data_IF_021570457372
#
_entry.id   IF_021570457372
#
_cell.length_a   1.000
_cell.length_b   1.000
_cell.length_c   1.000
_cell.angle_alpha   90.00
_cell.angle_beta   90.00
_cell.angle_gamma   90.00
#
_symmetry.space_group_name_H-M   'P 1'
#
loop_
_entity.id
_entity.type
_entity.pdbx_description
1 polymer ?
#
# COMPACT_ATOMS: atom_id res chain seq x y z
N UNK A 1 -4.54 -31.09 -23.90
CA UNK A 1 -4.54 -31.38 -25.00
C UNK A 1 -3.87 -30.28 -25.47
N UNK A 2 -2.74 -30.83 -26.36
CA UNK A 2 -2.15 -29.61 -27.38
C UNK A 2 -2.90 -29.39 -28.10
N UNK A 3 -3.23 -27.98 -28.53
CA UNK A 3 -3.75 -27.24 -29.50
C UNK A 3 -3.30 -27.30 -30.68
N UNK A 4 -3.68 -27.67 -32.17
CA UNK A 4 -3.05 -27.51 -33.11
C UNK A 4 -3.20 -26.15 -33.59
N UNK A 5 -2.24 -25.27 -33.76
CA UNK A 5 -2.27 -24.04 -34.66
C UNK A 5 -1.52 -24.18 -35.69
N UNK A 6 -1.96 -23.20 -37.21
CA UNK A 6 -1.87 -22.62 -38.21
C UNK A 6 -0.29 -22.04 -37.80
N UNK A 7 0.70 -21.99 -38.69
CA UNK A 7 2.24 -21.11 -38.13
C UNK A 7 1.85 -19.91 -38.78
N UNK A 8 1.02 -19.81 -39.92
CA UNK A 8 -0.10 -18.32 -39.85
C UNK A 8 -0.53 -17.58 -38.74
N UNK A 9 -1.24 -18.52 -37.73
CA UNK A 9 -1.73 -17.90 -37.26
C UNK A 9 -1.13 -18.10 -35.44
N UNK A 10 0.20 -18.83 -35.67
CA UNK A 10 1.04 -18.58 -34.21
C UNK A 10 1.10 -17.57 -33.64
N UNK A 11 1.93 -16.47 -33.52
CA UNK A 11 1.67 -15.15 -33.77
C UNK A 11 0.99 -14.27 -32.92
N UNK A 12 -0.53 -14.90 -33.46
CA UNK A 12 -2.07 -14.35 -33.22
C UNK A 12 -2.27 -14.92 -31.33
N UNK A 13 -1.97 -16.40 -31.63
CA UNK A 13 -2.43 -16.55 -30.48
C UNK A 13 -1.27 -16.93 -29.40
N UNK A 14 -0.01 -16.48 -29.78
CA UNK A 14 1.13 -16.26 -28.90
C UNK A 14 0.95 -14.80 -27.91
N UNK A 15 0.24 -13.69 -28.72
CA UNK A 15 -0.05 -12.65 -28.55
C UNK A 15 -1.34 -12.66 -27.64
N UNK A 16 -2.21 -13.44 -27.68
CA UNK A 16 -3.43 -13.37 -27.03
C UNK A 16 -3.08 -13.99 -25.61
N UNK A 17 -2.52 -15.00 -25.82
CA UNK A 17 -2.28 -15.57 -24.19
C UNK A 17 -0.93 -15.07 -23.87
N UNK A 18 -0.47 -13.90 -24.31
CA UNK A 18 0.17 -13.00 -23.66
C UNK A 18 -0.47 -12.05 -22.69
N UNK A 19 -1.05 -11.35 -23.85
CA UNK A 19 -2.59 -10.64 -23.33
C UNK A 19 -3.17 -11.21 -21.58
N UNK A 20 -4.00 -12.53 -21.95
CA UNK A 20 -4.32 -13.21 -20.96
C UNK A 20 -3.83 -13.77 -19.78
N UNK A 21 -2.41 -13.89 -19.90
CA UNK A 21 -2.09 -13.62 -18.49
C UNK A 21 -1.32 -12.37 -18.20
N UNK A 22 -1.31 -10.85 -18.56
CA UNK A 22 -0.89 -10.16 -18.33
C UNK A 22 -1.85 -9.57 -17.67
N UNK A 23 -3.13 -9.72 -17.99
CA UNK A 23 -4.58 -9.18 -17.67
C UNK A 23 -4.80 -10.15 -16.46
N UNK A 24 -4.83 -11.22 -16.29
CA UNK A 24 -4.45 -11.54 -14.80
C UNK A 24 -3.46 -11.58 -13.76
N UNK A 25 -2.66 -11.10 -14.19
CA UNK A 25 -1.33 -11.16 -13.45
C UNK A 25 -1.64 -9.45 -13.14
N UNK A 26 -2.18 -8.32 -13.67
CA UNK A 26 -2.89 -6.87 -13.35
C UNK A 26 -4.18 -7.33 -12.61
N UNK A 27 -4.57 -8.62 -12.27
CA UNK A 27 -5.80 -8.23 -11.62
C UNK A 27 -5.44 -8.40 -9.98
N UNK A 28 -4.10 -9.58 -9.64
CA UNK A 28 -3.38 -9.88 -8.85
C UNK A 28 -2.96 -8.94 -8.64
N UNK A 29 -1.82 -8.22 -9.15
CA UNK A 29 -1.33 -6.76 -8.33
C UNK A 29 -2.23 -6.13 -7.97
N UNK A 30 -3.37 -5.55 -8.61
CA UNK A 30 -3.97 -4.69 -8.04
C UNK A 30 -5.15 -5.19 -6.50
N UNK A 31 -5.53 -6.69 -6.67
CA UNK A 31 -5.95 -7.27 -5.53
C UNK A 31 -4.58 -6.56 -4.68
N UNK A 32 -3.24 -7.14 -4.19
CA UNK A 32 -2.43 -7.14 -3.74
C UNK A 32 -2.39 -5.79 -3.01
N UNK A 33 -2.29 -4.59 -4.01
CA UNK A 33 -2.07 -3.45 -3.31
C UNK A 33 -3.04 -2.89 -2.55
N UNK A 34 -4.35 -3.22 -2.71
CA UNK A 34 -5.34 -2.80 -2.84
C UNK A 34 -5.67 -3.88 -1.00
N UNK A 35 -5.28 -5.19 -0.60
CA UNK A 35 -5.49 -5.85 0.70
C UNK A 35 -3.70 -4.86 1.65
N UNK A 36 -3.13 -5.18 1.00
CA UNK A 36 -2.04 -4.30 1.79
C UNK A 36 -1.87 -2.80 2.40
N UNK A 37 -2.80 -2.24 1.18
CA UNK A 37 -2.89 -0.36 1.43
C UNK A 37 -4.07 -0.91 2.54
N UNK A 38 -4.69 -1.69 3.24
CA UNK A 38 -6.01 -1.99 3.41
C UNK A 38 -5.31 -2.50 5.30
N UNK A 39 -4.33 -3.06 5.32
CA UNK A 39 -4.02 -3.72 6.44
C UNK A 39 -2.66 -2.46 6.78
N UNK A 40 -2.40 -1.84 6.25
CA UNK A 40 -1.10 -0.73 6.37
C UNK A 40 -2.07 0.20 7.04
N UNK A 41 -3.15 0.90 6.72
CA UNK A 41 -4.27 1.32 7.09
C UNK A 41 -4.72 0.91 8.61
N UNK A 42 -4.98 -0.17 8.70
CA UNK A 42 -5.79 -0.64 9.77
C UNK A 42 -4.20 -0.16 11.15
N UNK A 43 -3.59 -0.88 10.58
CA UNK A 43 -1.91 -0.58 11.73
C UNK A 43 -1.85 0.59 11.96
N UNK A 44 -1.86 1.61 10.91
CA UNK A 44 -1.70 2.73 11.16
C UNK A 44 -2.60 4.01 12.31
N UNK A 45 -4.06 3.36 12.30
CA UNK A 45 -5.40 3.79 12.43
C UNK A 45 -5.16 3.21 14.46
N UNK A 46 -4.35 1.76 14.46
CA UNK A 46 -3.65 1.19 16.07
C UNK A 46 -2.66 1.51 16.46
N UNK A 47 -1.88 1.91 15.50
CA UNK A 47 -0.72 2.57 16.38
C UNK A 47 -0.76 4.10 17.40
N UNK A 48 -0.65 3.88 18.67
CA UNK A 48 -0.67 4.32 20.02
C UNK A 48 0.72 4.74 20.57
N UNK A 49 1.36 5.90 20.84
CA UNK A 49 2.61 6.43 21.28
C UNK A 49 2.11 5.53 22.99
N UNK A 50 3.09 5.56 23.67
CA UNK A 50 3.07 5.31 24.91
C UNK A 50 2.72 6.70 25.87
N UNK A 51 1.22 6.53 26.88
CA UNK A 51 0.31 7.43 27.21
C UNK A 51 -0.78 8.13 26.26
N UNK A 52 -0.65 7.73 24.93
CA UNK A 52 -1.66 8.33 24.49
C UNK A 52 -3.18 8.30 24.34
N UNK A 53 -3.21 7.44 24.88
CA UNK A 53 -4.85 6.77 25.37
C UNK A 53 -5.55 7.96 26.11
N UNK A 54 -4.81 8.72 27.06
CA UNK A 54 -5.17 10.14 27.97
C UNK A 54 -5.39 11.55 26.61
N UNK A 55 -5.28 11.72 25.29
CA UNK A 55 -5.34 12.73 24.90
C UNK A 55 -6.30 12.29 23.62
N UNK A 56 -7.29 13.19 23.71
CA UNK A 56 -8.33 12.95 22.57
C UNK A 56 -8.25 12.95 21.09
N UNK A 57 -6.84 14.51 21.15
CA UNK A 57 -6.43 14.78 19.86
C UNK A 57 -5.63 13.62 19.17
N UNK A 58 -5.25 12.60 19.92
CA UNK A 58 -4.63 11.36 19.09
C UNK A 58 -5.31 10.51 18.59
N UNK A 59 -6.52 10.27 19.25
CA UNK A 59 -7.74 9.97 18.47
C UNK A 59 -7.74 10.53 17.11
N UNK A 60 -8.24 12.06 16.83
CA UNK A 60 -8.17 12.64 15.51
C UNK A 60 -7.58 12.52 14.47
N UNK A 61 -6.21 12.66 15.46
CA UNK A 61 -5.43 12.21 14.45
C UNK A 61 -5.59 10.28 13.82
N UNK A 62 -5.23 9.82 13.80
CA UNK A 62 -5.52 8.42 14.02
C UNK A 62 -6.94 7.98 12.74
N UNK A 63 -8.10 8.69 13.42
CA UNK A 63 -9.07 8.69 11.95
C UNK A 63 -8.67 9.27 10.86
N UNK A 64 -7.80 10.06 10.79
CA UNK A 64 -7.74 10.81 9.61
C UNK A 64 -6.89 10.11 8.32
N UNK A 65 -6.12 8.71 9.15
CA UNK A 65 -6.02 7.93 8.19
C UNK A 65 -6.96 7.93 7.00
N UNK A 66 -6.50 7.60 5.64
CA UNK A 66 -7.39 7.43 4.77
C UNK A 66 -6.73 7.07 3.41
N UNK A 67 -6.96 5.77 2.49
CA UNK A 67 -6.65 5.68 1.32
C UNK A 67 -7.09 6.25 0.01
N UNK A 68 -5.99 6.81 -0.79
CA UNK A 68 -6.61 7.21 -2.02
C UNK A 68 -5.70 6.03 -3.21
N UNK A 69 -6.57 5.60 -3.69
CA UNK A 69 -6.38 4.44 -4.85
C UNK A 69 -6.72 5.36 -6.32
N UNK A 70 -5.74 5.20 -7.00
CA UNK A 70 -6.00 5.59 -8.28
C UNK A 70 -6.23 4.50 -9.45
N UNK A 71 -7.23 4.57 -9.75
CA UNK A 71 -8.03 3.48 -10.54
C UNK A 71 -7.10 4.59 -12.23
N UNK A 72 -5.92 3.88 -12.59
CA UNK A 72 -5.41 4.42 -13.60
C UNK A 72 -5.66 2.83 -14.80
N UNK A 73 -6.22 2.76 -16.19
CA UNK A 73 -6.34 2.00 -16.90
C UNK A 73 -5.06 1.22 -17.73
N UNK A 74 -4.16 2.22 -17.11
CA UNK A 74 -2.53 1.92 -17.15
C UNK A 74 -1.81 0.89 -16.40
N UNK A 75 -1.71 -0.41 -16.88
CA UNK A 75 -1.30 -1.52 -16.61
C UNK A 75 -0.29 -1.24 -15.57
N UNK A 76 0.64 -0.28 -15.51
CA UNK A 76 2.13 0.14 -15.00
C UNK A 76 1.64 1.07 -13.83
N UNK A 77 0.81 1.38 -13.44
CA UNK A 77 0.17 2.30 -12.06
C UNK A 77 -0.89 2.10 -10.80
N UNK A 78 -0.36 0.88 -10.47
CA UNK A 78 -1.21 0.31 -9.62
C UNK A 78 -0.42 1.27 -8.59
N UNK A 79 -1.52 1.99 -8.04
CA UNK A 79 -1.17 3.18 -6.97
C UNK A 79 -1.93 2.86 -5.80
N UNK A 80 -1.78 2.84 -4.64
CA UNK A 80 -2.55 2.94 -3.67
C UNK A 80 -1.44 4.28 -2.45
N UNK A 81 -2.16 5.65 -2.29
CA UNK A 81 -1.51 6.03 -1.35
C UNK A 81 -2.86 6.46 0.32
N UNK A 82 -1.54 6.18 1.38
CA UNK A 82 -2.20 6.17 2.45
C UNK A 82 -1.79 7.38 2.89
N UNK A 83 -2.62 8.39 3.38
CA UNK A 83 -2.23 9.95 4.09
C UNK A 83 -3.33 10.12 5.10
N UNK A 84 -2.66 10.98 6.20
CA UNK A 84 -3.69 11.73 7.02
C UNK A 84 -4.08 13.07 6.31
N UNK A 85 -5.45 13.26 6.38
CA UNK A 85 -6.66 14.28 5.54
C UNK A 85 -6.60 15.10 6.26
N UNK A 86 -6.54 15.02 7.78
CA UNK A 86 -7.10 15.94 9.03
C UNK A 86 -5.54 16.78 9.43
N UNK A 87 -4.90 16.05 9.93
CA UNK A 87 -2.64 16.51 10.12
C UNK A 87 -2.45 15.94 9.53
N UNK A 88 -2.09 16.29 8.60
CA UNK A 88 -1.15 15.68 7.57
C UNK A 88 0.46 16.35 7.75
N UNK A 89 0.16 17.32 8.44
CA UNK A 89 1.48 18.43 8.67
C UNK A 89 1.96 17.95 9.99
N UNK A 90 1.54 17.02 11.28
CA UNK A 90 1.64 16.61 12.07
C UNK A 90 2.76 15.26 11.69
N UNK A 91 2.29 14.25 10.70
CA UNK A 91 2.90 13.28 10.18
C UNK A 91 4.24 12.93 10.17
N UNK A 92 4.90 14.29 9.31
CA UNK A 92 6.63 14.42 9.70
C UNK A 92 7.18 14.68 11.22
N UNK A 93 6.13 15.21 11.75
CA UNK A 93 7.19 16.27 12.57
C UNK A 93 6.83 15.06 13.62
N UNK A 94 5.82 14.34 14.35
CA UNK A 94 5.81 12.69 14.97
C UNK A 94 6.65 11.79 14.85
N UNK A 95 6.93 11.33 13.61
CA UNK A 95 7.60 10.30 13.20
C UNK A 95 9.17 11.02 13.72
N UNK A 96 9.56 11.96 13.14
CA UNK A 96 11.00 12.06 13.53
C UNK A 96 11.53 13.13 14.34
N UNK A 97 10.10 13.77 14.99
CA UNK A 97 10.23 15.06 16.38
C UNK A 97 10.57 16.03 15.67
N UNK A 98 10.44 17.31 16.79
CA UNK A 98 11.27 18.20 16.41
C UNK A 98 11.84 19.66 17.34
N UNK A 99 12.47 20.43 16.80
CA UNK A 99 12.97 21.77 17.40
C UNK A 99 11.82 21.90 18.41
N UNK A 100 11.88 22.26 19.82
CA UNK A 100 11.29 23.26 20.79
C UNK A 100 11.28 24.52 20.47
N UNK A 101 10.21 25.39 20.42
CA UNK A 101 10.79 27.12 20.85
C UNK A 101 11.63 27.21 21.87
N UNK A 102 11.93 26.90 23.11
CA UNK A 102 12.59 26.86 24.20
C UNK A 102 13.76 25.79 24.38
N UNK A 103 13.94 25.57 23.36
CA UNK A 103 15.54 24.32 23.31
C UNK A 103 15.11 22.80 23.75
N UNK A 104 16.01 22.44 22.55
CA UNK A 104 15.62 20.96 22.49
C UNK A 104 14.96 20.49 21.78
N UNK A 105 14.33 19.21 21.30
CA UNK A 105 13.66 18.74 20.53
C UNK A 105 12.33 17.66 21.15
N UNK A 106 11.61 17.66 20.72
CA UNK A 106 10.69 16.19 20.84
C UNK A 106 10.71 14.83 20.37
N UNK A 107 10.19 14.23 21.56
CA UNK A 107 10.57 12.81 20.87
C UNK A 107 10.19 12.29 19.75
N UNK A 108 10.97 11.49 19.07
CA UNK A 108 10.26 10.95 17.57
C UNK A 108 9.37 9.48 17.74
N UNK A 109 8.44 9.79 16.93
CA UNK A 109 7.52 8.13 17.78
C UNK A 109 7.35 7.78 15.92
N UNK A 110 8.36 6.51 15.37
CA UNK A 110 8.49 6.17 14.19
C UNK A 110 7.18 5.30 14.44
N UNK A 111 5.99 5.51 13.82
CA UNK A 111 5.12 5.40 13.49
C UNK A 111 4.37 4.87 11.79
N UNK A 112 5.16 5.50 11.29
CA UNK A 112 4.81 5.15 9.40
C UNK A 112 5.90 4.12 9.11
N UNK A 113 7.34 4.32 9.32
CA UNK A 113 8.52 3.62 9.24
C UNK A 113 8.26 1.65 9.50
N UNK A 114 7.51 1.86 10.55
CA UNK A 114 7.71 0.13 10.74
C UNK A 114 6.30 -0.42 9.75
N UNK A 115 5.01 0.58 10.23
CA UNK A 115 4.16 0.15 8.94
C UNK A 115 4.99 0.03 7.21
N UNK A 116 5.29 0.72 6.75
CA UNK A 116 5.88 0.94 5.39
C UNK A 116 6.87 -0.41 5.21
N UNK A 117 7.71 -0.61 6.33
CA UNK A 117 8.53 -1.88 6.37
C UNK A 117 7.29 -3.03 6.07
N UNK A 118 6.59 -3.26 6.79
CA UNK A 118 5.54 -4.50 7.13
C UNK A 118 4.73 -4.48 5.80
N UNK A 119 4.41 -3.52 5.20
CA UNK A 119 3.58 -2.96 3.81
C UNK A 119 4.92 -3.56 2.58
N UNK A 120 5.55 -3.32 2.12
CA UNK A 120 6.96 -3.77 1.41
C UNK A 120 6.69 -5.47 1.54
N UNK A 121 6.59 -5.75 2.49
CA UNK A 121 6.82 -7.43 2.83
C UNK A 121 5.93 -8.29 2.28
N UNK A 122 4.62 -7.31 2.85
CA UNK A 122 3.08 -8.15 2.46
C UNK A 122 2.53 -7.91 1.38
N UNK A 123 3.11 -6.63 0.46
CA UNK A 123 3.00 -6.61 -0.74
C UNK A 123 3.55 -7.35 -1.72
N UNK A 124 4.83 -8.03 -1.75
CA UNK A 124 5.62 -9.63 -2.02
C UNK A 124 4.91 -10.17 -1.37
N UNK A 125 4.66 -10.80 -0.48
CA UNK A 125 4.18 -11.99 0.10
C UNK A 125 2.46 -12.27 -0.92
N UNK A 126 1.76 -11.10 -0.76
CA UNK A 126 0.56 -11.22 -1.85
C UNK A 126 0.58 -11.44 -2.92
N UNK A 127 1.43 -10.66 -3.52
CA UNK A 127 1.88 -10.83 -5.35
C UNK A 127 1.96 -12.21 -5.20
N UNK A 128 3.36 -12.67 -4.73
CA UNK A 128 3.40 -14.42 -4.74
C UNK A 128 2.17 -15.00 -4.78
N UNK A 129 1.78 -15.25 -3.97
CA UNK A 129 0.23 -15.68 -3.35
C UNK A 129 -0.69 -15.92 -4.94
N UNK A 130 -0.61 -14.86 -5.17
CA UNK A 130 -2.06 -14.53 -6.24
C UNK A 130 -1.40 -15.31 -7.61
N UNK A 131 -0.19 -15.36 -7.81
CA UNK A 131 0.52 -15.28 -8.87
C UNK A 131 0.57 -16.97 -9.14
N UNK A 132 0.40 -18.00 -7.53
CA UNK A 132 0.94 -19.11 -7.15
C UNK A 132 -0.65 -19.61 -7.63
N UNK A 133 -1.57 -19.36 -7.54
CA UNK A 133 -3.35 -19.48 -7.10
C UNK A 133 -3.66 -19.07 -7.89
N UNK A 134 -3.16 -18.44 -9.02
CA UNK A 134 -3.85 -18.25 -10.53
C UNK A 134 -4.01 -19.37 -11.71
#
# INVERSE_FOLDING_TARGET
MAKKIKIDDLAKEVTKTLEEFAGATDEVVEKAVTDTAKEALKELKSANPPGSGQYSSWNKYNKGWKITQTKTDKRYNKKATIHNVDKYRLTHLLEKGHAKVNGGRTRAFPHIAPVAEKAEDKLMENIKKGINNA
#
